data_IF_508996556468
#
_entry.id   IF_508996556468
#
_cell.length_a   1.000
_cell.length_b   1.000
_cell.length_c   1.000
_cell.angle_alpha   90.00
_cell.angle_beta   90.00
_cell.angle_gamma   90.00
#
_symmetry.space_group_name_H-M   'P 1'
#
loop_
_entity.id
_entity.type
_entity.pdbx_description
1 polymer ?
#
# COMPACT_ATOMS: atom_id res chain seq x y z
N UNK A 1 6.59 -3.11 0.16
CA UNK A 1 5.48 -3.38 -0.04
C UNK A 1 4.52 -3.84 -0.90
N UNK A 2 4.42 -5.29 -0.67
CA UNK A 2 3.66 -6.70 -1.51
C UNK A 2 2.34 -6.27 -0.71
N UNK A 3 1.66 -6.29 -1.77
CA UNK A 3 0.33 -5.80 -1.55
C UNK A 3 -0.75 -7.35 -2.67
N UNK A 4 -1.26 -8.35 -1.67
CA UNK A 4 -2.04 -9.12 -2.24
C UNK A 4 -3.33 -9.66 -1.23
N UNK A 5 -3.97 -10.37 -2.18
CA UNK A 5 -5.22 -10.55 -1.25
C UNK A 5 -5.88 -12.14 -1.83
N UNK A 6 -6.12 -12.41 -0.35
CA UNK A 6 -6.34 -14.00 -0.33
C UNK A 6 -7.62 -14.23 0.60
N UNK A 7 -7.84 -15.57 0.68
CA UNK A 7 -9.14 -16.22 1.56
C UNK A 7 -8.29 -17.35 2.17
N UNK A 8 -9.23 -17.21 3.54
CA UNK A 8 -8.91 -17.62 4.57
C UNK A 8 -10.19 -19.10 5.18
N UNK A 9 -9.71 -19.78 5.57
CA UNK A 9 -11.41 -20.65 6.17
C UNK A 9 -11.71 -19.93 7.03
N UNK A 10 -12.15 -20.19 7.91
CA UNK A 10 -12.95 -19.70 9.46
C UNK A 10 -11.81 -20.30 10.40
N UNK A 11 -10.61 -21.54 10.23
CA UNK A 11 -9.88 -21.62 11.40
C UNK A 11 -8.94 -21.12 10.70
N UNK A 12 -8.86 -19.69 9.99
CA UNK A 12 -7.64 -19.00 9.42
C UNK A 12 -6.56 -19.76 8.70
N UNK A 13 -6.65 -20.77 8.24
CA UNK A 13 -5.90 -21.37 7.57
C UNK A 13 -6.10 -21.00 5.96
N UNK A 14 -5.04 -20.91 4.88
CA UNK A 14 -5.68 -20.41 3.64
C UNK A 14 -6.05 -21.21 2.51
N UNK A 15 -7.28 -20.35 2.24
CA UNK A 15 -7.56 -21.76 1.37
C UNK A 15 -7.36 -21.41 -0.17
N UNK A 16 -5.84 -22.35 -0.66
CA UNK A 16 -5.19 -22.77 -1.41
C UNK A 16 -6.15 -22.80 -2.99
N UNK A 17 -7.50 -23.68 -2.62
CA UNK A 17 -8.44 -24.14 -3.72
C UNK A 17 -9.58 -22.85 -4.04
N UNK A 18 -9.90 -22.47 -3.20
CA UNK A 18 -10.50 -21.04 -3.25
C UNK A 18 -9.94 -19.86 -3.87
N UNK A 19 -8.44 -20.21 -3.74
CA UNK A 19 -7.93 -18.60 -4.28
C UNK A 19 -6.76 -19.15 -5.43
N UNK A 20 -6.62 -20.33 -6.11
CA UNK A 20 -6.51 -20.94 -7.51
C UNK A 20 -7.97 -21.15 -8.43
N UNK A 21 -7.93 -19.99 -9.21
CA UNK A 21 -8.67 -19.70 -10.56
C UNK A 21 -8.09 -19.65 -11.56
N UNK A 22 -8.28 -20.28 -13.10
CA UNK A 22 -7.34 -19.74 -14.26
C UNK A 22 -7.73 -18.85 -14.56
N UNK A 23 -8.85 -18.65 -14.15
CA UNK A 23 -9.01 -16.37 -14.47
C UNK A 23 -8.60 -15.68 -13.43
N UNK A 24 -8.33 -15.95 -12.39
CA UNK A 24 -7.65 -15.30 -10.83
C UNK A 24 -8.89 -15.15 -10.36
N UNK A 25 -8.32 -15.03 -8.92
CA UNK A 25 -9.36 -14.65 -8.33
C UNK A 25 -9.06 -13.08 -7.10
N UNK A 26 -9.85 -12.45 -7.05
CA UNK A 26 -10.05 -11.31 -6.35
C UNK A 26 -10.19 -12.18 -4.75
N UNK A 27 -9.40 -12.06 -3.80
CA UNK A 27 -9.68 -12.47 -2.41
C UNK A 27 -10.14 -11.11 -1.56
N UNK A 28 -10.99 -11.39 -0.40
CA UNK A 28 -11.48 -10.45 0.13
C UNK A 28 -10.74 -9.67 1.15
N UNK A 29 -9.76 -10.64 1.47
CA UNK A 29 -8.99 -10.00 2.48
C UNK A 29 -7.32 -9.09 1.90
N UNK A 30 -7.22 -8.17 2.20
CA UNK A 30 -6.17 -7.61 2.33
C UNK A 30 -4.87 -7.93 2.53
N UNK A 31 -3.51 -8.56 2.32
CA UNK A 31 -2.79 -8.78 2.99
C UNK A 31 -1.29 -7.72 2.28
N UNK A 32 -0.90 -7.78 3.00
CA UNK A 32 0.05 -6.52 2.94
C UNK A 32 1.26 -6.61 3.36
N UNK A 33 2.24 -6.97 2.41
CA UNK A 33 3.80 -7.64 3.53
C UNK A 33 3.41 -9.28 3.92
N UNK A 34 2.17 -10.26 3.72
CA UNK A 34 2.18 -11.21 4.29
C UNK A 34 1.08 -10.63 5.88
N UNK A 35 1.22 -9.43 6.34
CA UNK A 35 0.01 -9.27 7.14
C UNK A 35 -1.14 -8.71 6.68
N UNK A 36 -2.22 -8.92 7.84
CA UNK A 36 -3.97 -8.13 7.36
C UNK A 36 -3.94 -7.57 8.25
N UNK A 37 -4.73 -6.06 7.79
CA UNK A 37 -4.71 -5.41 8.61
C UNK A 37 -3.25 -4.48 9.79
N UNK A 38 -2.36 -4.31 8.45
CA UNK A 38 -1.30 -3.85 9.46
C UNK A 38 -1.46 -2.05 9.69
N UNK A 39 0.06 -1.93 10.56
CA UNK A 39 0.22 -0.70 10.64
C UNK A 39 2.07 -0.47 10.67
N UNK A 40 2.40 0.57 10.16
CA UNK A 40 3.96 1.16 10.22
C UNK A 40 4.29 2.19 11.18
N UNK A 41 4.96 2.42 12.44
CA UNK A 41 4.98 3.45 12.89
C UNK A 41 6.57 3.99 12.26
N UNK A 42 5.89 5.54 12.35
CA UNK A 42 6.28 6.36 11.51
C UNK A 42 7.49 7.18 12.25
N UNK A 43 8.76 6.76 11.80
CA UNK A 43 9.79 7.74 12.57
C UNK A 43 10.37 8.74 11.98
N UNK A 44 10.15 9.33 10.87
CA UNK A 44 10.86 10.15 9.74
C UNK A 44 9.54 10.85 9.26
N UNK A 45 9.79 12.13 8.88
CA UNK A 45 8.74 13.00 7.74
C UNK A 45 8.32 12.13 6.50
N UNK A 46 9.75 11.66 5.73
CA UNK A 46 9.61 11.32 4.56
C UNK A 46 9.66 9.89 4.63
N UNK A 47 8.65 8.85 3.70
CA UNK A 47 8.76 7.52 3.34
C UNK A 47 8.91 7.45 2.20
N UNK A 48 9.65 6.24 1.60
CA UNK A 48 9.61 5.95 -0.30
C UNK A 48 9.33 4.34 0.01
N UNK A 49 7.95 4.27 -0.30
CA UNK A 49 7.44 3.24 -0.49
C UNK A 49 7.53 2.70 -1.65
N UNK A 50 7.83 1.37 -1.58
CA UNK A 50 8.17 0.26 -3.34
C UNK A 50 6.54 -0.21 -3.04
N UNK A 51 6.25 -0.52 -4.28
CA UNK A 51 4.87 -0.77 -4.09
C UNK A 51 5.07 -1.91 -5.37
N UNK A 52 4.78 -3.30 -5.21
CA UNK A 52 4.24 -4.43 -6.17
C UNK A 52 3.14 -5.17 -5.82
N UNK A 53 2.53 -4.83 -6.85
CA UNK A 53 1.29 -5.73 -7.05
C UNK A 53 1.48 -6.80 -7.06
N UNK A 54 1.26 -7.94 -6.42
CA UNK A 54 1.67 -9.34 -6.20
C UNK A 54 0.06 -10.50 -5.70
N UNK A 55 -0.84 -9.86 -6.30
CA UNK A 55 -2.31 -10.20 -6.64
C UNK A 55 -2.11 -11.12 -7.79
N UNK A 56 -3.26 -11.87 -7.35
CA UNK A 56 -3.45 -12.80 -9.01
C UNK A 56 -4.27 -11.99 -10.17
N UNK A 57 -5.28 -11.53 -9.36
CA UNK A 57 -6.10 -10.54 -11.04
C UNK A 57 -6.58 -9.19 -9.87
N UNK A 58 -6.38 -8.76 -8.79
CA UNK A 58 -7.11 -7.70 -8.27
C UNK A 58 -6.10 -6.47 -8.57
N UNK A 59 -6.72 -5.19 -8.73
CA UNK A 59 -6.16 -4.09 -9.33
C UNK A 59 -6.25 -3.22 -8.12
N UNK A 60 -5.24 -2.36 -7.58
CA UNK A 60 -5.27 -1.52 -6.25
C UNK A 60 -5.15 -0.32 -6.59
N UNK A 61 -6.35 0.32 -6.33
CA UNK A 61 -6.56 2.04 -6.73
C UNK A 61 -6.58 2.51 -5.39
N UNK A 62 -5.24 3.28 -5.04
CA UNK A 62 -4.11 3.39 -3.90
C UNK A 62 -4.56 4.89 -3.47
N UNK A 63 -4.94 5.09 -2.89
CA UNK A 63 -4.98 6.76 -1.98
C UNK A 63 -4.61 6.76 -0.78
N UNK A 64 -4.74 7.71 0.05
CA UNK A 64 -4.41 8.27 1.76
C UNK A 64 -5.25 8.51 1.71
N UNK A 65 -5.94 8.26 3.04
CA UNK A 65 -7.02 9.37 3.87
C UNK A 65 -6.85 11.10 3.78
N UNK A 66 -7.94 11.62 3.50
CA UNK A 66 -7.81 13.16 3.42
C UNK A 66 -7.25 13.54 1.98
N UNK A 67 -7.17 12.36 0.80
CA UNK A 67 -6.01 12.84 -0.54
C UNK A 67 -4.68 13.23 -0.16
N UNK A 68 -4.23 13.03 0.78
CA UNK A 68 -2.74 13.37 0.33
C UNK A 68 -1.98 12.62 -0.12
N UNK A 69 -1.35 14.09 -1.21
CA UNK A 69 -0.55 14.24 -2.17
C UNK A 69 0.76 13.01 -1.96
N UNK A 70 0.86 11.98 -2.89
CA UNK A 70 2.33 12.00 -2.77
C UNK A 70 3.27 11.76 -4.25
N UNK A 71 4.78 11.70 -4.37
CA UNK A 71 4.92 11.45 -5.85
C UNK A 71 5.67 10.50 -6.36
N UNK A 72 5.40 10.10 -7.39
CA UNK A 72 5.60 8.67 -7.83
C UNK A 72 7.63 8.95 -8.35
N UNK A 73 8.19 8.32 -8.36
CA UNK A 73 9.55 8.50 -8.62
C UNK A 73 9.96 7.55 -9.25
N UNK A 74 9.24 6.29 -9.17
CA UNK A 74 9.72 5.00 -10.35
C UNK A 74 8.70 4.19 -10.54
N UNK A 75 8.89 3.43 -12.09
CA UNK A 75 8.05 2.86 -12.47
C UNK A 75 8.69 1.39 -12.42
N UNK A 76 7.89 0.05 -12.75
CA UNK A 76 8.57 -1.40 -13.05
C UNK A 76 10.14 -0.98 -14.36
N UNK A 77 10.21 0.23 -15.20
CA UNK A 77 11.51 0.28 -16.10
C UNK A 77 12.71 1.07 -14.81
N UNK A 78 12.11 1.47 -13.32
CA UNK A 78 13.43 2.37 -12.71
C UNK A 78 12.64 3.51 -12.38
N UNK A 79 13.47 4.19 -12.30
CA UNK A 79 13.33 5.88 -12.03
C UNK A 79 12.64 6.43 -12.99
N UNK A 80 12.04 6.80 -13.00
CA UNK A 80 11.27 8.07 -14.03
C UNK A 80 12.15 9.44 -14.18
N UNK A 81 11.70 9.84 -15.68
CA UNK A 81 12.74 11.24 -15.89
C UNK A 81 12.53 12.48 -15.21
N UNK A 82 11.27 12.39 -14.32
CA UNK A 82 10.99 13.44 -13.42
C UNK A 82 9.90 12.38 -12.39
N UNK A 83 9.80 13.45 -11.33
CA UNK A 83 8.84 12.95 -9.77
C UNK A 83 7.49 13.62 -10.55
N UNK A 84 6.55 13.12 -10.30
CA UNK A 84 5.14 13.07 -10.65
C UNK A 84 4.11 13.29 -9.43
N UNK A 85 3.73 14.21 -9.32
CA UNK A 85 2.40 14.11 -7.67
C UNK A 85 1.18 13.58 -8.04
N UNK A 86 0.67 12.96 -7.48
CA UNK A 86 -0.49 12.26 -7.79
C UNK A 86 -1.15 11.99 -6.13
N UNK A 87 -2.53 12.21 -6.42
CA UNK A 87 -3.62 11.46 -5.02
C UNK A 87 -4.02 10.36 -5.33
N UNK A 88 -4.13 9.53 -6.54
CA UNK A 88 -4.91 8.14 -6.64
C UNK A 88 -3.55 7.71 -7.23
N UNK A 89 -3.16 6.54 -7.32
CA UNK A 89 -2.64 5.54 -8.03
C UNK A 89 -3.03 4.05 -8.19
N UNK A 90 -3.50 3.57 -9.63
CA UNK A 90 -3.72 2.67 -10.00
C UNK A 90 -2.09 1.73 -9.73
N UNK A 91 -2.46 0.56 -9.49
CA UNK A 91 -1.53 -0.75 -10.01
C UNK A 91 -1.98 -2.25 -9.82
N UNK A 92 -1.65 -2.51 -11.46
CA UNK A 92 -2.37 -3.75 -11.87
C UNK A 92 -1.19 -4.77 -11.56
N UNK A 93 -1.87 -6.24 -12.17
CA UNK A 93 -0.99 -7.35 -11.75
C UNK A 93 0.30 -7.04 -11.95
N UNK A 94 1.42 -7.66 -11.61
CA UNK A 94 2.71 -7.12 -11.31
C UNK A 94 3.80 -5.95 -12.20
N UNK A 95 2.81 -5.38 -11.46
CA UNK A 95 3.48 -3.73 -11.80
C UNK A 95 4.21 -3.34 -10.50
N UNK A 96 4.88 -2.98 -10.86
CA UNK A 96 5.93 -1.88 -9.43
C UNK A 96 5.65 -0.18 -9.78
N UNK A 97 5.42 0.30 -8.56
CA UNK A 97 5.67 1.88 -8.56
C UNK A 97 6.46 2.26 -7.32
N UNK A 98 7.69 2.92 -7.33
CA UNK A 98 8.18 3.71 -6.32
C UNK A 98 7.30 4.77 -5.88
N UNK A 99 7.23 5.49 -4.65
CA UNK A 99 6.24 6.68 -4.20
C UNK A 99 6.86 7.02 -2.70
N UNK A 100 7.05 8.50 -2.79
CA UNK A 100 7.51 9.46 -2.09
C UNK A 100 6.42 10.10 -1.30
N UNK A 101 6.10 9.47 0.08
CA UNK A 101 4.67 10.31 0.83
C UNK A 101 5.45 11.27 2.49
N UNK A 102 4.79 12.33 1.85
CA UNK A 102 5.70 13.54 3.24
C UNK A 102 4.86 13.57 4.25
N UNK A 103 5.16 13.33 5.23
CA UNK A 103 4.23 13.26 6.51
C UNK A 103 4.61 14.28 7.54
N UNK A 104 5.78 15.03 6.80
CA UNK A 104 6.11 16.71 7.69
C UNK A 104 4.93 17.84 8.39
N UNK A 105 3.67 17.71 8.29
CA UNK A 105 2.42 18.10 8.95
C UNK A 105 1.82 17.08 9.90
N UNK A 106 2.01 15.97 9.95
CA UNK A 106 1.53 15.33 10.86
C UNK A 106 2.68 15.10 12.13
N UNK A 107 1.98 14.55 13.35
CA UNK A 107 1.87 15.30 14.55
C UNK A 107 1.86 13.69 15.43
N UNK A 108 2.67 13.63 16.53
CA UNK A 108 2.74 12.18 17.07
C UNK A 108 1.00 12.52 17.73
N UNK A 109 0.33 11.02 17.49
CA UNK A 109 -1.17 10.74 18.18
C UNK A 109 -1.84 10.49 16.35
N UNK A 110 -1.35 11.31 15.88
CA UNK A 110 -2.08 11.48 14.26
C UNK A 110 -1.82 9.43 13.52
N UNK A 111 -2.88 9.62 12.89
CA UNK A 111 -3.09 8.59 12.24
C UNK A 111 -2.99 8.76 10.06
N UNK A 112 -2.44 8.02 9.48
CA UNK A 112 -2.89 8.03 8.06
C UNK A 112 -2.68 6.95 7.47
N UNK A 113 -4.22 6.44 7.00
CA UNK A 113 -4.80 5.15 6.20
C UNK A 113 -3.98 5.01 4.92
N UNK A 114 -3.60 4.37 4.07
CA UNK A 114 -3.52 4.02 3.06
C UNK A 114 -5.20 3.10 2.39
N UNK A 115 -5.45 3.05 1.77
CA UNK A 115 -6.86 2.81 1.15
C UNK A 115 -6.20 2.08 -0.48
N UNK A 116 -7.30 1.22 -0.68
CA UNK A 116 -7.92 0.78 -1.87
C UNK A 116 -9.13 0.75 -2.13
N UNK A 117 -9.47 2.04 -3.21
CA UNK A 117 -11.09 1.96 -3.45
C UNK A 117 -11.93 2.51 -1.50
N UNK A 118 -12.48 1.69 -0.81
CA UNK A 118 -12.57 1.91 -0.02
C UNK A 118 -12.31 1.25 1.40
N UNK A 119 -11.43 0.47 0.82
CA UNK A 119 -10.79 -0.32 1.75
C UNK A 119 -9.56 -0.33 2.39
N UNK A 120 -9.40 0.25 4.00
CA UNK A 120 -8.35 0.16 4.55
C UNK A 120 -7.09 -0.97 4.54
N UNK A 121 -5.64 -0.47 3.94
CA UNK A 121 -4.96 -1.75 4.01
C UNK A 121 -3.55 -1.39 4.58
N UNK A 122 -3.04 -0.14 5.06
CA UNK A 122 -1.95 0.01 5.87
C UNK A 122 -2.29 1.46 6.77
N UNK A 123 -1.93 1.38 7.94
CA UNK A 123 -2.54 2.53 8.97
C UNK A 123 -0.94 2.59 9.32
N UNK A 124 -0.62 4.41 8.81
CA UNK A 124 0.98 5.25 9.57
C UNK A 124 0.38 5.69 11.13
N UNK A 125 0.63 4.92 11.51
CA UNK A 125 0.97 5.80 12.52
C UNK A 125 2.39 6.50 13.23
N UNK A 126 2.11 7.99 13.69
CA UNK A 126 3.10 8.92 14.66
C UNK A 126 3.18 8.82 15.90
N UNK A 127 4.16 8.17 16.45
CA UNK A 127 4.66 7.93 17.74
C UNK A 127 5.94 9.38 18.10
N UNK A 128 6.79 9.76 16.95
CA UNK A 128 7.74 10.45 17.66
C UNK A 128 8.48 10.87 16.34
N UNK A 129 8.01 11.99 15.65
CA UNK A 129 8.87 12.01 14.17
C UNK A 129 9.89 12.53 14.20
N UNK A 130 11.05 12.16 14.34
CA UNK A 130 12.29 12.94 14.47
C UNK A 130 12.58 14.34 13.30
N UNK A 131 12.98 15.54 13.73
CA UNK A 131 13.21 16.78 13.26
C UNK A 131 14.15 16.24 12.17
N UNK A 132 13.93 17.28 10.79
CA UNK A 132 14.79 18.24 10.06
C UNK A 132 16.62 17.83 10.42
N UNK A 133 17.62 17.55 10.04
CA UNK A 133 18.87 17.91 10.86
C UNK A 133 19.19 18.86 9.51
#
# INVERSE_FOLDING_TARGET
MILQDRKFHEDNQLDYMADYDPDGVQGPTPVINGTINPYFDVTTQQIRLRLLDGANRREWRLHFSDDLEFTQIASDGGILPSPVRFTHLMLTCAERAEIIVDFGNYHPGDEVTLYSDDIAILTFKFMNLRPKI
#
